data_IF_912045556507
#
_entry.id   IF_912045556507
#
_cell.length_a   1.000
_cell.length_b   1.000
_cell.length_c   1.000
_cell.angle_alpha   90.00
_cell.angle_beta   90.00
_cell.angle_gamma   90.00
#
_symmetry.space_group_name_H-M   'P 1'
#
loop_
_entity.id
_entity.type
_entity.pdbx_description
1 polymer ?
#
# COMPACT_ATOMS: atom_id res chain seq x y z
N UNK A 1 -68.95 -41.06 -8.68
CA UNK A 1 -68.81 -39.81 -8.24
C UNK A 1 -68.89 -40.03 -6.75
N UNK A 2 -67.66 -39.33 -5.84
CA UNK A 2 -67.54 -39.58 -4.39
C UNK A 2 -67.17 -38.11 -4.38
N UNK A 3 -67.39 -37.24 -3.76
CA UNK A 3 -67.11 -36.32 -3.60
C UNK A 3 -66.40 -36.39 -1.99
N UNK A 4 -65.14 -36.04 -1.96
CA UNK A 4 -64.67 -35.82 -0.30
C UNK A 4 -65.01 -34.47 -0.20
N UNK A 5 -65.54 -34.28 0.89
CA UNK A 5 -65.79 -32.96 1.80
C UNK A 5 -64.31 -32.77 2.60
N UNK A 6 -63.41 -31.78 2.32
CA UNK A 6 -62.43 -31.12 3.38
C UNK A 6 -62.97 -30.74 4.45
N UNK A 7 -62.95 -31.16 5.48
CA UNK A 7 -63.14 -30.43 6.93
C UNK A 7 -62.21 -29.50 6.83
N UNK A 8 -62.73 -27.91 7.02
CA UNK A 8 -61.17 -26.78 7.68
C UNK A 8 -61.59 -26.95 9.53
N UNK A 9 -60.58 -27.13 9.74
CA UNK A 9 -60.45 -27.25 11.18
C UNK A 9 -60.24 -25.70 11.48
N UNK A 10 -60.77 -24.95 11.72
CA UNK A 10 -61.43 -23.50 12.22
C UNK A 10 -60.34 -23.42 13.71
N UNK A 11 -59.46 -23.35 14.22
CA UNK A 11 -58.54 -23.21 15.40
C UNK A 11 -59.84 -21.78 15.85
N UNK A 12 -60.26 -21.92 17.39
CA UNK A 12 -60.10 -20.83 17.65
C UNK A 12 -58.95 -19.66 18.08
N UNK A 13 -59.66 -18.33 17.63
CA UNK A 13 -59.45 -17.25 17.74
C UNK A 13 -58.13 -16.67 18.74
N UNK A 14 -58.83 -17.58 20.35
CA UNK A 14 -58.10 -17.06 21.61
C UNK A 14 -56.33 -18.24 21.39
N UNK A 15 -56.50 -19.18 20.91
CA UNK A 15 -55.35 -20.02 20.62
C UNK A 15 -54.05 -19.63 19.28
N UNK A 16 -54.62 -18.74 19.18
CA UNK A 16 -53.75 -17.75 18.15
C UNK A 16 -52.73 -16.67 18.93
N UNK A 17 -53.54 -16.15 19.86
CA UNK A 17 -53.23 -14.86 20.75
C UNK A 17 -52.19 -15.56 21.36
N UNK A 18 -52.30 -17.16 22.12
CA UNK A 18 -51.18 -17.58 23.18
C UNK A 18 -49.67 -18.24 22.26
N UNK A 19 -50.11 -18.31 21.40
CA UNK A 19 -48.72 -18.92 20.08
C UNK A 19 -48.38 -17.72 19.46
N UNK A 20 -48.65 -16.53 19.78
CA UNK A 20 -47.72 -15.20 19.36
C UNK A 20 -47.37 -14.24 20.67
N UNK A 21 -47.83 -14.88 21.77
CA UNK A 21 -47.66 -14.60 23.08
C UNK A 21 -45.87 -14.98 23.37
N UNK A 22 -46.56 -16.54 23.36
CA UNK A 22 -45.03 -17.41 23.33
C UNK A 22 -44.14 -16.92 21.88
N UNK A 23 -44.64 -16.72 20.99
CA UNK A 23 -43.36 -16.79 20.07
C UNK A 23 -42.77 -15.32 20.31
N UNK A 24 -43.47 -13.91 20.64
CA UNK A 24 -43.09 -13.25 21.28
C UNK A 24 -41.81 -13.03 22.37
N UNK A 25 -42.32 -13.99 23.60
CA UNK A 25 -41.66 -14.04 24.56
C UNK A 25 -40.04 -14.87 24.49
N UNK A 26 -40.36 -15.80 23.70
CA UNK A 26 -38.98 -16.41 22.82
C UNK A 26 -38.04 -15.36 21.98
N UNK A 27 -38.82 -14.46 21.06
CA UNK A 27 -37.83 -13.70 20.55
C UNK A 27 -37.27 -12.72 21.86
N UNK A 28 -37.92 -12.24 22.72
CA UNK A 28 -37.59 -11.32 23.91
C UNK A 28 -36.35 -12.40 24.44
N UNK A 29 -36.71 -13.78 24.60
CA UNK A 29 -35.36 -14.56 25.79
C UNK A 29 -34.32 -14.83 24.72
N UNK A 30 -34.33 -14.90 23.41
CA UNK A 30 -33.71 -14.95 22.38
C UNK A 30 -32.96 -13.56 22.31
N UNK A 31 -33.53 -12.09 22.03
CA UNK A 31 -32.09 -10.97 21.73
C UNK A 31 -31.77 -10.85 23.41
N UNK A 32 -32.28 -11.20 24.32
CA UNK A 32 -31.67 -10.97 25.88
C UNK A 32 -30.67 -12.00 26.06
N UNK A 33 -30.83 -13.35 25.55
CA UNK A 33 -29.80 -14.01 24.87
C UNK A 33 -28.34 -13.61 24.61
N UNK A 34 -28.48 -13.60 23.28
CA UNK A 34 -27.49 -12.97 22.27
C UNK A 34 -27.27 -11.49 22.80
N UNK A 35 -27.97 -10.79 23.49
CA UNK A 35 -26.90 -9.59 24.15
C UNK A 35 -26.82 -9.51 25.35
N UNK A 36 -27.49 -10.46 25.90
CA UNK A 36 -26.62 -10.70 27.92
C UNK A 36 -25.42 -11.54 27.90
N UNK A 37 -26.28 -12.92 27.07
CA UNK A 37 -25.35 -13.92 27.22
C UNK A 37 -23.48 -13.57 27.30
N UNK A 38 -23.06 -13.01 26.47
CA UNK A 38 -21.53 -12.48 25.96
C UNK A 38 -21.01 -11.68 27.48
N UNK A 39 -22.18 -11.35 27.87
CA UNK A 39 -21.73 -10.34 29.56
C UNK A 39 -21.61 -11.36 30.59
N UNK A 40 -22.42 -12.27 30.62
CA UNK A 40 -22.81 -13.62 31.76
C UNK A 40 -21.60 -14.56 31.75
N UNK A 41 -21.36 -14.52 30.71
CA UNK A 41 -20.04 -15.85 30.24
C UNK A 41 -18.69 -15.85 30.37
N UNK A 42 -19.07 -13.81 29.59
CA UNK A 42 -17.23 -13.48 30.14
C UNK A 42 -17.41 -12.81 31.86
N UNK A 43 -16.85 -13.67 32.38
CA UNK A 43 -16.50 -13.10 34.22
C UNK A 43 -15.65 -12.04 33.25
N UNK A 44 -16.24 -11.37 33.57
CA UNK A 44 -15.24 -9.32 33.58
C UNK A 44 -13.79 -9.67 33.82
N UNK A 45 -13.01 -9.99 33.01
CA UNK A 45 -11.66 -10.32 33.22
C UNK A 45 -11.32 -8.84 33.66
N UNK A 46 -11.28 -8.00 34.80
CA UNK A 46 -11.25 -6.84 35.68
C UNK A 46 -9.58 -6.99 35.35
N UNK A 47 -8.69 -7.48 34.79
CA UNK A 47 -6.91 -7.74 35.13
C UNK A 47 -6.51 -6.42 33.76
N UNK A 48 -5.21 -6.11 33.97
CA UNK A 48 -4.49 -5.83 33.29
C UNK A 48 -4.07 -6.71 31.62
N UNK A 49 -4.03 -7.67 31.73
CA UNK A 49 -4.62 -9.03 30.38
C UNK A 49 -5.17 -8.63 29.89
N UNK A 50 -6.33 -8.94 30.66
CA UNK A 50 -7.31 -9.17 30.05
C UNK A 50 -7.70 -7.66 29.46
N UNK A 51 -7.56 -6.66 29.76
CA UNK A 51 -7.66 -5.40 29.10
C UNK A 51 -7.21 -5.35 27.63
N UNK A 52 -5.50 -6.24 27.71
CA UNK A 52 -4.70 -5.73 26.42
C UNK A 52 -5.09 -7.55 25.42
N UNK A 53 -6.09 -8.41 26.23
CA UNK A 53 -6.41 -9.68 25.10
C UNK A 53 -7.81 -8.92 24.66
N UNK A 54 -8.37 -8.20 25.37
CA UNK A 54 -9.69 -7.34 24.34
C UNK A 54 -8.98 -6.47 23.60
N UNK A 55 -8.25 -5.51 23.43
CA UNK A 55 -7.20 -4.61 22.54
C UNK A 55 -6.99 -5.71 21.42
N UNK A 56 -5.86 -6.51 21.17
CA UNK A 56 -5.73 -7.60 20.73
C UNK A 56 -7.04 -8.19 19.69
N UNK A 57 -7.97 -8.00 20.29
CA UNK A 57 -9.11 -9.44 19.83
C UNK A 57 -9.80 -7.94 18.80
N UNK A 58 -9.48 -6.95 19.26
CA UNK A 58 -10.51 -5.98 18.08
C UNK A 58 -9.68 -5.72 16.85
N UNK A 59 -7.85 -5.63 16.98
CA UNK A 59 -7.30 -5.70 16.05
C UNK A 59 -7.68 -6.97 15.04
N UNK A 60 -7.56 -8.30 15.89
CA UNK A 60 -7.69 -9.24 15.05
C UNK A 60 -8.79 -9.67 14.38
N UNK A 61 -9.97 -9.16 14.94
CA UNK A 61 -11.28 -8.71 14.01
C UNK A 61 -11.48 -7.64 12.83
N UNK A 62 -10.41 -6.91 12.91
CA UNK A 62 -10.13 -5.73 11.91
C UNK A 62 -10.89 -4.39 12.34
N UNK A 63 -11.47 -4.51 13.78
CA UNK A 63 -11.75 -3.19 14.41
C UNK A 63 -11.07 -1.90 14.76
N UNK A 64 -10.40 -1.48 13.47
CA UNK A 64 -9.61 -0.79 14.10
C UNK A 64 -9.50 0.84 14.69
N UNK A 65 -10.91 1.45 14.41
CA UNK A 65 -11.62 2.37 14.93
C UNK A 65 -11.88 1.83 16.24
N UNK A 66 -12.35 0.85 16.77
CA UNK A 66 -12.72 0.78 18.08
C UNK A 66 -11.32 0.33 19.35
N UNK A 67 -10.56 -0.20 18.51
CA UNK A 67 -8.94 -0.35 18.67
C UNK A 67 -8.23 1.04 19.19
N UNK A 68 -8.51 1.83 18.28
CA UNK A 68 -7.84 3.25 18.40
C UNK A 68 -8.78 4.03 19.65
N UNK A 69 -9.72 3.42 19.85
CA UNK A 69 -11.39 3.90 20.99
C UNK A 69 -10.39 4.13 22.59
N UNK A 70 -10.19 1.93 22.32
CA UNK A 70 -10.18 1.95 23.86
C UNK A 70 -8.68 2.36 23.76
N UNK A 71 -7.76 2.32 22.95
CA UNK A 71 -6.07 2.71 22.70
C UNK A 71 -6.10 4.14 22.22
N UNK A 72 -6.00 5.44 22.43
CA UNK A 72 -6.10 6.13 21.67
C UNK A 72 -4.30 6.40 20.82
N UNK A 73 -4.09 6.63 19.29
CA UNK A 73 -2.96 6.76 18.83
C UNK A 73 -3.11 8.24 18.50
N UNK A 74 -1.36 8.75 18.85
CA UNK A 74 -0.76 10.03 18.41
C UNK A 74 -0.57 10.10 16.77
N UNK A 75 -2.07 10.58 16.07
CA UNK A 75 -1.25 10.75 14.23
C UNK A 75 -0.05 11.91 14.18
N UNK A 76 1.01 11.79 14.02
CA UNK A 76 2.05 12.24 13.52
C UNK A 76 1.55 13.56 11.76
N UNK A 77 1.73 14.30 12.65
CA UNK A 77 1.59 15.48 11.23
C UNK A 77 1.75 15.18 10.20
N UNK A 78 2.97 14.61 9.69
CA UNK A 78 3.14 14.13 8.82
C UNK A 78 2.93 12.79 7.93
N UNK A 79 1.52 12.19 8.51
CA UNK A 79 0.83 11.20 8.03
C UNK A 79 0.19 11.25 6.95
N UNK A 80 0.50 10.75 5.86
CA UNK A 80 0.03 10.93 4.70
C UNK A 80 -1.38 10.08 3.89
N UNK A 81 -1.64 9.09 4.97
CA UNK A 81 -2.18 7.87 4.70
C UNK A 81 -2.76 7.35 6.17
N UNK A 82 -4.01 7.41 6.73
CA UNK A 82 -4.34 7.08 8.25
C UNK A 82 -4.79 5.69 7.31
N UNK A 83 -4.34 4.48 8.30
CA UNK A 83 -5.25 2.92 7.97
C UNK A 83 -5.65 2.66 9.08
N UNK A 84 -5.99 3.60 10.43
CA UNK A 84 -6.56 3.06 11.40
C UNK A 84 -8.25 3.11 11.29
N UNK A 85 -8.04 2.51 10.21
CA UNK A 85 -9.60 2.39 9.72
C UNK A 85 -9.96 0.84 9.23
N UNK A 86 -11.67 0.52 9.73
CA UNK A 86 -11.89 -0.91 9.27
C UNK A 86 -11.67 -1.13 8.34
N UNK A 87 -11.86 -0.23 6.94
CA UNK A 87 -11.78 0.13 6.00
C UNK A 87 -10.44 -0.94 5.29
N UNK A 88 -9.37 -0.45 6.05
CA UNK A 88 -8.05 -0.80 5.61
C UNK A 88 -7.87 -2.31 5.88
N UNK A 89 -8.55 -3.16 7.15
CA UNK A 89 -8.81 -4.46 7.60
C UNK A 89 -9.51 -4.89 6.64
N UNK A 90 -10.52 -4.78 5.58
CA UNK A 90 -11.32 -5.28 4.96
C UNK A 90 -10.41 -5.89 3.41
N UNK A 91 -9.59 -5.32 2.97
CA UNK A 91 -8.70 -5.67 2.05
C UNK A 91 -7.45 -6.40 2.66
N UNK A 92 -7.30 -6.81 4.26
CA UNK A 92 -5.86 -7.27 4.33
C UNK A 92 -6.01 -8.87 4.21
N UNK A 93 -5.24 -9.73 3.25
CA UNK A 93 -4.79 -10.53 2.86
C UNK A 93 -4.31 -11.06 4.03
N UNK A 94 -3.23 -10.65 4.99
CA UNK A 94 -3.03 -11.21 6.65
C UNK A 94 -3.43 -10.19 8.04
N UNK A 95 -4.40 -10.81 7.93
CA UNK A 95 -4.56 -10.20 9.46
C UNK A 95 -3.77 -10.87 10.51
N UNK A 96 -3.96 -9.81 12.07
CA UNK A 96 -3.26 -9.84 13.34
C UNK A 96 -3.96 -11.51 13.36
N UNK A 97 -3.22 -12.60 14.37
CA UNK A 97 -3.75 -13.27 14.93
C UNK A 97 -2.78 -13.38 16.32
N UNK A 98 -3.99 -13.45 16.98
CA UNK A 98 -3.24 -13.45 18.85
C UNK A 98 -2.67 -15.05 18.66
N UNK A 99 -1.26 -15.04 19.54
CA UNK A 99 -0.99 -16.47 20.03
C UNK A 99 -1.07 -16.40 21.44
N UNK A 100 -0.71 -15.31 22.09
CA UNK A 100 -0.46 -15.53 23.70
C UNK A 100 -0.25 -14.23 24.28
N UNK A 101 -0.99 -13.95 25.16
CA UNK A 101 -0.62 -12.63 26.20
C UNK A 101 -0.05 -13.19 27.46
N UNK A 102 1.02 -12.69 28.17
CA UNK A 102 1.27 -13.12 29.30
C UNK A 102 1.98 -11.74 29.91
N UNK A 103 1.80 -11.66 31.40
CA UNK A 103 2.30 -10.27 32.13
C UNK A 103 3.59 -10.27 32.55
N UNK A 104 4.18 -9.73 32.02
CA UNK A 104 5.99 -9.31 32.74
C UNK A 104 5.84 -8.40 34.25
N UNK A 105 6.77 -7.99 33.60
CA UNK A 105 7.57 -6.96 34.95
C UNK A 105 6.11 -6.09 35.19
N UNK A 106 5.74 -5.46 36.46
CA UNK A 106 4.76 -4.61 37.27
C UNK A 106 5.95 -3.31 37.44
N UNK A 107 6.19 -2.35 37.49
CA UNK A 107 7.02 -0.57 38.02
C UNK A 107 5.83 -0.19 38.34
N UNK A 108 5.57 0.14 39.49
CA UNK A 108 4.34 0.71 40.21
C UNK A 108 3.22 0.44 40.34
N UNK A 109 2.38 1.45 39.20
CA UNK A 109 1.37 1.23 38.45
C UNK A 109 0.98 0.84 37.35
N UNK A 110 2.64 0.64 36.58
CA UNK A 110 2.53 0.27 35.46
C UNK A 110 2.79 -1.80 35.05
N UNK A 111 2.16 -1.87 33.98
CA UNK A 111 2.55 -3.46 34.04
C UNK A 111 2.73 -3.94 32.64
N UNK A 112 3.68 -4.10 32.32
CA UNK A 112 4.45 -4.87 31.10
C UNK A 112 3.69 -6.04 30.66
N UNK A 113 3.06 -6.14 29.21
CA UNK A 113 2.26 -7.19 28.99
C UNK A 113 3.13 -7.63 28.06
N UNK A 114 3.47 -8.98 27.82
CA UNK A 114 3.90 -9.29 26.61
C UNK A 114 2.76 -9.90 25.82
N UNK A 115 2.59 -9.44 24.76
CA UNK A 115 1.92 -10.14 23.59
C UNK A 115 2.56 -10.68 22.04
N UNK A 116 1.98 -11.70 22.01
CA UNK A 116 3.03 -12.85 20.86
C UNK A 116 2.07 -12.95 19.83
N UNK A 117 2.24 -12.83 18.64
CA UNK A 117 0.64 -12.33 17.66
C UNK A 117 1.58 -13.08 16.23
N UNK A 118 1.03 -13.12 15.23
CA UNK A 118 1.04 -13.53 13.80
C UNK A 118 0.77 -12.35 12.75
N UNK A 119 1.35 -12.44 11.99
CA UNK A 119 0.54 -11.60 10.46
C UNK A 119 0.08 -12.67 9.31
N UNK A 120 -1.12 -12.80 9.01
CA UNK A 120 -0.93 -13.97 7.99
C UNK A 120 -0.16 -14.94 8.53
N UNK A 121 0.40 -15.54 7.59
CA UNK A 121 1.46 -16.85 7.64
C UNK A 121 2.69 -16.38 8.01
N UNK A 122 2.88 -15.47 8.20
CA UNK A 122 4.34 -14.98 8.78
C UNK A 122 4.94 -15.83 10.06
N UNK A 123 6.03 -15.63 10.09
CA UNK A 123 6.95 -15.74 11.63
C UNK A 123 5.91 -14.70 13.21
N UNK A 124 5.83 -15.92 13.72
CA UNK A 124 5.54 -14.97 15.33
C UNK A 124 6.49 -13.54 15.26
N UNK A 125 5.75 -12.84 15.83
CA UNK A 125 6.30 -11.64 16.55
C UNK A 125 5.62 -11.35 17.81
N UNK A 126 6.87 -10.34 18.51
CA UNK A 126 6.27 -10.16 20.06
C UNK A 126 6.27 -8.19 20.28
N UNK A 127 5.60 -8.21 21.02
CA UNK A 127 5.21 -6.80 21.35
C UNK A 127 5.44 -6.86 22.58
N UNK A 128 5.75 -5.52 23.36
CA UNK A 128 5.65 -5.24 24.52
C UNK A 128 4.64 -3.72 25.10
N UNK A 129 3.10 -4.33 25.61
CA UNK A 129 2.59 -3.27 25.55
C UNK A 129 2.41 -2.87 27.41
N UNK A 130 1.93 -1.78 27.35
CA UNK A 130 2.37 -0.94 29.14
C UNK A 130 0.63 -0.77 29.20
N UNK A 131 0.38 -0.93 30.66
CA UNK A 131 -0.89 -0.91 31.06
C UNK A 131 -1.17 -0.50 31.94
N UNK A 132 -1.64 0.59 32.77
CA UNK A 132 -1.93 1.21 33.73
C UNK A 132 -3.59 1.31 34.63
N UNK A 133 -3.30 1.49 35.55
CA UNK A 133 -4.90 1.29 36.10
C UNK A 133 -5.37 3.23 35.69
N UNK A 134 -6.66 3.15 35.22
CA UNK A 134 -7.18 4.52 34.66
C UNK A 134 -8.43 5.00 35.83
N UNK A 135 -8.37 6.20 36.23
CA UNK A 135 -9.92 6.77 37.04
C UNK A 135 -10.98 7.00 35.73
N UNK A 136 -10.20 7.26 34.25
CA UNK A 136 -11.48 7.42 33.45
C UNK A 136 -11.95 5.89 32.81
N UNK A 137 -12.81 5.67 32.60
CA UNK A 137 -13.16 3.98 31.80
C UNK A 137 -13.38 4.13 30.36
N UNK A 138 -12.29 3.40 29.69
CA UNK A 138 -12.43 3.16 28.39
C UNK A 138 -13.82 2.41 27.72
N UNK A 139 -14.13 3.04 26.17
CA UNK A 139 -14.66 2.00 25.48
C UNK A 139 -13.78 0.30 25.60
N UNK A 140 -14.20 -0.88 25.69
CA UNK A 140 -14.02 -2.28 25.48
C UNK A 140 -12.87 -2.65 27.26
N UNK A 141 -12.03 -1.47 26.84
CA UNK A 141 -11.01 -1.48 28.31
C UNK A 141 -11.77 -1.11 29.69
N UNK A 142 -12.50 -1.04 29.91
CA UNK A 142 -12.86 -0.16 31.14
C UNK A 142 -12.10 0.30 32.03
N UNK A 143 -11.93 -0.20 33.24
CA UNK A 143 -10.84 1.21 33.87
C UNK A 143 -9.03 0.80 33.61
N UNK A 144 -9.24 0.86 32.47
CA UNK A 144 -7.39 0.34 32.27
C UNK A 144 -6.82 1.17 31.15
N UNK A 145 -5.56 2.09 31.15
CA UNK A 145 -5.41 2.17 30.47
C UNK A 145 -3.94 1.63 29.58
N UNK A 146 -4.38 1.42 28.21
CA UNK A 146 -3.34 0.67 27.49
C UNK A 146 -2.49 2.03 26.86
N UNK A 147 -0.97 1.93 27.42
CA UNK A 147 -0.32 3.46 26.88
C UNK A 147 0.67 3.28 25.50
N UNK A 148 1.37 2.16 25.22
CA UNK A 148 1.39 1.61 23.74
C UNK A 148 0.59 1.07 23.34
N UNK A 149 0.43 1.71 21.87
CA UNK A 149 0.07 1.15 21.06
C UNK A 149 0.44 0.68 20.01
N UNK A 150 -0.24 -0.71 19.18
CA UNK A 150 0.37 -1.31 18.23
C UNK A 150 0.83 -0.71 16.71
N UNK A 151 -0.14 0.47 16.86
CA UNK A 151 -0.13 1.30 15.56
C UNK A 151 1.47 1.58 15.57
N UNK A 152 2.00 1.59 13.90
CA UNK A 152 3.35 1.88 13.30
C UNK A 152 3.00 2.98 12.39
N UNK A 153 4.21 3.74 12.03
CA UNK A 153 4.32 4.58 11.26
C UNK A 153 4.91 3.95 9.95
N UNK A 154 4.50 3.69 8.82
CA UNK A 154 4.45 2.78 7.45
C UNK A 154 5.54 3.78 6.51
N UNK A 155 6.75 3.67 6.52
CA UNK A 155 7.05 4.53 5.37
C UNK A 155 7.28 3.64 3.74
N UNK A 156 6.18 4.47 2.64
CA UNK A 156 5.89 4.01 1.52
C UNK A 156 6.96 4.65 0.58
N UNK A 157 7.24 4.22 -0.61
CA UNK A 157 8.08 4.56 -2.02
C UNK A 157 7.10 4.10 -2.55
N UNK A 158 6.90 5.71 -3.54
CA UNK A 158 5.76 5.45 -4.19
C UNK A 158 6.42 5.95 -5.51
N UNK A 159 6.28 5.37 -6.79
CA UNK A 159 6.80 6.29 -8.14
C UNK A 159 6.33 7.41 -8.16
N UNK A 160 6.69 8.62 -9.05
CA UNK A 160 6.44 10.02 -9.56
C UNK A 160 5.20 9.67 -10.37
N UNK A 161 4.94 8.54 -11.40
CA UNK A 161 3.89 8.31 -11.67
C UNK A 161 2.41 7.63 -11.45
N UNK A 162 2.74 7.66 -10.24
CA UNK A 162 1.46 6.70 -9.61
C UNK A 162 0.42 8.62 -8.84
N UNK A 163 -0.28 8.64 -9.61
CA UNK A 163 -1.55 9.46 -9.07
C UNK A 163 -2.08 9.35 -7.54
N UNK A 164 -2.68 7.46 -7.38
CA UNK A 164 -3.15 7.56 -6.41
C UNK A 164 -2.84 6.22 -6.25
N UNK A 165 -2.60 6.18 -4.60
CA UNK A 165 -2.50 4.57 -4.15
C UNK A 165 -4.32 4.55 -3.52
N UNK A 166 -4.30 2.71 -3.20
CA UNK A 166 -5.30 1.92 -2.66
C UNK A 166 -4.72 1.29 -1.90
N UNK A 167 -5.44 0.89 -0.19
CA UNK A 167 -4.30 -0.12 0.88
C UNK A 167 -6.03 -0.71 1.02
N UNK A 168 -6.08 -1.99 0.52
CA UNK A 168 -7.78 -2.48 1.32
C UNK A 168 -8.55 -1.47 0.70
N UNK A 169 -9.74 -1.00 1.34
CA UNK A 169 -11.00 -0.42 0.90
C UNK A 169 -10.65 1.07 0.98
N UNK A 170 -9.51 1.63 1.40
CA UNK A 170 -9.11 3.17 1.62
C UNK A 170 -8.31 3.56 0.08
N UNK A 171 -8.85 4.37 -0.58
CA UNK A 171 -7.99 5.18 -1.91
C UNK A 171 -7.63 6.50 -1.43
N UNK A 172 -6.49 6.91 -1.49
CA UNK A 172 -5.78 8.13 -1.43
C UNK A 172 -5.08 8.54 -2.49
N UNK A 173 -5.76 10.00 -3.27
CA UNK A 173 -5.08 10.61 -4.28
C UNK A 173 -3.79 11.36 -3.83
N UNK A 174 -2.86 11.17 -4.43
CA UNK A 174 -1.35 11.91 -3.79
C UNK A 174 -1.17 13.11 -4.94
N UNK A 175 -0.54 14.36 -4.02
CA UNK A 175 0.50 15.17 -5.04
C UNK A 175 1.00 14.82 -6.10
N UNK A 176 1.27 15.42 -7.35
CA UNK A 176 2.04 14.96 -8.27
C UNK A 176 3.03 15.69 -7.81
N UNK A 177 3.94 16.81 -7.23
CA UNK A 177 4.93 17.08 -6.74
C UNK A 177 5.77 16.10 -6.14
N UNK A 178 6.95 16.36 -5.17
CA UNK A 178 7.51 16.27 -4.35
C UNK A 178 8.78 14.47 -4.38
N UNK A 179 8.79 14.38 -5.69
CA UNK A 179 9.93 13.29 -5.76
C UNK A 179 11.16 13.79 -5.67
N UNK A 180 11.85 12.50 -5.09
CA UNK A 180 13.28 12.81 -5.03
C UNK A 180 14.34 12.81 -6.42
N UNK A 181 15.63 12.73 -6.50
CA UNK A 181 16.32 12.48 -7.31
C UNK A 181 16.24 10.94 -8.22
N UNK A 182 15.59 10.03 -7.56
CA UNK A 182 15.32 9.10 -8.21
C UNK A 182 13.97 8.40 -8.02
N UNK A 183 13.23 9.90 -8.43
CA UNK A 183 11.74 9.52 -8.96
C UNK A 183 10.68 8.86 -7.87
N UNK A 184 10.72 8.60 -7.00
CA UNK A 184 9.70 8.31 -5.87
C UNK A 184 9.54 9.44 -5.07
N UNK A 185 8.30 9.41 -4.39
CA UNK A 185 7.72 10.12 -3.30
C UNK A 185 7.63 9.14 -2.19
N UNK A 186 7.87 9.69 -1.17
CA UNK A 186 7.57 8.99 0.19
C UNK A 186 6.74 9.62 1.07
N UNK A 187 5.80 8.25 1.66
CA UNK A 187 4.44 8.83 2.06
C UNK A 187 4.62 7.88 3.21
N UNK A 188 4.48 8.71 4.33
CA UNK A 188 3.99 7.85 5.49
C UNK A 188 2.54 7.80 5.91
N UNK A 189 2.54 6.63 6.05
CA UNK A 189 0.84 5.80 6.53
C UNK A 189 1.42 5.19 8.03
N UNK A 190 0.03 5.33 8.76
CA UNK A 190 -0.45 4.96 9.58
C UNK A 190 -1.25 3.92 10.28
N UNK A 191 -0.37 2.31 10.19
CA UNK A 191 -0.89 1.48 10.22
C UNK A 191 -0.76 0.22 11.70
N UNK A 192 -1.94 -0.47 11.56
CA UNK A 192 -1.42 -1.37 12.64
C UNK A 192 -0.93 -2.89 12.08
N UNK A 193 -0.54 -3.93 13.05
CA UNK A 193 -0.02 -5.05 12.00
C UNK A 193 -0.46 -5.68 11.73
N UNK A 194 -0.53 -6.16 10.32
CA UNK A 194 -1.42 -6.33 9.20
C UNK A 194 -0.86 -6.58 7.66
N UNK A 195 -0.74 -7.63 6.92
CA UNK A 195 -0.67 -7.29 5.52
C UNK A 195 -2.23 -6.80 4.82
N UNK A 196 -0.94 -5.83 4.24
CA UNK A 196 -2.24 -4.86 3.70
C UNK A 196 -2.09 -5.24 1.68
N UNK A 197 -3.38 -5.18 0.57
CA UNK A 197 -2.55 -5.34 -0.40
C UNK A 197 -2.59 -3.47 -0.74
N UNK A 198 -1.19 -3.22 -1.08
CA UNK A 198 -1.19 -2.11 -1.42
C UNK A 198 -0.95 -1.77 -3.55
N UNK A 199 -2.48 -1.27 -3.84
CA UNK A 199 -2.55 -0.86 -5.25
C UNK A 199 -2.29 0.65 -5.83
N UNK A 200 -1.37 0.98 -6.90
CA UNK A 200 -0.80 1.67 -7.85
C UNK A 200 -2.07 1.96 -8.58
N UNK A 201 -2.46 3.41 -8.34
CA UNK A 201 -3.34 3.56 -9.84
C UNK A 201 -1.97 4.70 -10.35
N UNK A 202 -2.27 4.09 -12.02
CA UNK A 202 -1.08 5.28 -12.53
C UNK A 202 -1.75 6.42 -13.38
N UNK A 203 -0.98 7.13 -13.83
CA UNK A 203 -1.48 8.92 -14.23
C UNK A 203 -2.12 8.42 -15.72
N UNK A 204 -1.45 7.31 -16.27
CA UNK A 204 -1.98 6.60 -17.92
C UNK A 204 -1.83 5.27 -17.76
N UNK A 205 -2.88 4.41 -17.96
CA UNK A 205 -2.69 3.02 -17.90
C UNK A 205 -2.22 2.65 -19.44
N UNK A 206 -2.14 3.44 -20.65
CA UNK A 206 -1.97 3.14 -21.61
C UNK A 206 -0.31 2.99 -21.35
N UNK A 207 0.64 3.95 -20.88
CA UNK A 207 2.27 3.58 -20.65
C UNK A 207 2.22 2.95 -19.17
N UNK A 208 1.55 2.95 -18.58
CA UNK A 208 2.49 1.68 -16.92
C UNK A 208 0.87 1.60 -16.70
N UNK A 209 1.75 0.20 -16.59
CA UNK A 209 0.61 -1.04 -15.32
C UNK A 209 0.94 -0.63 -14.03
N UNK A 210 -0.38 -1.16 -13.31
CA UNK A 210 -0.46 -0.97 -11.95
C UNK A 210 0.70 -2.46 -11.53
N UNK A 211 2.06 -1.84 -10.68
CA UNK A 211 2.62 -2.66 -10.08
C UNK A 211 1.99 -3.24 -8.44
N UNK A 212 2.49 -3.94 -8.20
CA UNK A 212 2.20 -4.51 -6.47
C UNK A 212 3.25 -3.72 -5.89
N UNK A 213 3.03 -3.71 -4.16
CA UNK A 213 4.25 -2.50 -3.86
C UNK A 213 5.01 -4.14 -3.67
N UNK A 214 6.60 -3.81 -3.61
CA UNK A 214 7.48 -5.17 -2.87
C UNK A 214 8.37 -4.42 -1.79
N UNK A 215 7.71 -5.62 -0.48
CA UNK A 215 8.88 -5.49 0.34
C UNK A 215 10.12 -5.18 0.40
N UNK A 216 10.91 -5.51 1.16
CA UNK A 216 12.88 -5.69 1.35
C UNK A 216 12.54 -7.23 0.77
N UNK A 217 11.94 -8.20 1.63
CA UNK A 217 11.56 -9.02 1.55
C UNK A 217 11.27 -9.83 0.65
N UNK A 218 10.49 -9.28 -0.40
CA UNK A 218 10.31 -9.23 -1.81
C UNK A 218 8.71 -9.79 -1.74
N UNK A 219 8.10 -9.89 -0.71
CA UNK A 219 6.80 -9.48 -0.43
C UNK A 219 5.81 -8.61 -1.61
N UNK A 220 4.97 -9.19 -1.96
CA UNK A 220 3.82 -8.12 -2.72
C UNK A 220 2.79 -7.19 -2.28
N UNK A 221 3.16 -7.36 -0.91
CA UNK A 221 2.19 -6.71 0.20
C UNK A 221 2.97 -5.85 1.19
N UNK A 222 1.92 -4.52 1.66
CA UNK A 222 2.63 -4.10 2.69
C UNK A 222 2.53 -4.58 4.13
N UNK A 223 3.25 -5.57 4.41
CA UNK A 223 3.68 -6.24 5.81
C UNK A 223 3.85 -5.13 6.69
N UNK A 224 2.76 -4.77 7.62
CA UNK A 224 3.32 -4.18 9.06
C UNK A 224 3.39 -5.40 10.04
N UNK A 225 4.89 -5.50 10.68
CA UNK A 225 5.09 -5.55 11.96
C UNK A 225 5.79 -4.89 13.06
N UNK A 226 6.65 -5.32 14.08
CA UNK A 226 7.85 -4.86 14.78
C UNK A 226 9.12 -4.54 13.79
N UNK A 227 9.66 -5.38 13.24
CA UNK A 227 10.02 -5.33 12.44
C UNK A 227 10.56 -4.94 10.85
N UNK A 228 9.20 -4.70 10.24
CA UNK A 228 8.82 -4.53 8.85
C UNK A 228 7.63 -3.36 8.47
N UNK A 229 8.02 -2.57 8.38
CA UNK A 229 7.12 -1.53 8.40
C UNK A 229 7.61 -0.58 6.63
N UNK A 230 7.96 -0.98 5.95
CA UNK A 230 8.69 -0.36 4.51
C UNK A 230 8.15 -1.08 3.17
N UNK A 231 7.71 -0.41 2.26
CA UNK A 231 7.07 -0.80 1.21
C UNK A 231 7.66 -0.10 0.04
N UNK A 232 7.92 -0.36 -1.11
CA UNK A 232 7.94 0.29 -2.44
C UNK A 232 7.46 -0.06 -3.25
N UNK A 233 6.35 0.94 -4.05
CA UNK A 233 5.17 0.55 -4.83
C UNK A 233 6.23 0.55 -5.99
N UNK A 234 5.98 -0.60 -7.07
CA UNK A 234 6.24 -0.61 -8.71
C UNK A 234 5.35 -0.69 -9.20
N UNK A 235 5.66 -0.58 -10.65
CA UNK A 235 4.92 0.10 -11.90
C UNK A 235 5.69 -0.16 -12.63
N UNK A 236 5.37 -0.91 -13.71
CA UNK A 236 5.94 -1.43 -15.04
C UNK A 236 5.68 -0.94 -16.14
N UNK A 237 6.45 -0.14 -16.92
CA UNK A 237 5.98 0.02 -18.57
C UNK A 237 5.54 -1.06 -19.56
N UNK A 238 4.52 -0.24 -20.31
CA UNK A 238 4.34 -1.30 -21.38
C UNK A 238 5.00 -1.18 -22.62
N UNK A 239 4.32 -1.83 -23.13
CA UNK A 239 4.55 -2.50 -24.25
C UNK A 239 4.91 -0.33 -25.66
N UNK A 240 4.12 0.52 -24.95
CA UNK A 240 3.39 1.77 -25.93
C UNK A 240 4.69 2.69 -25.33
N UNK A 241 5.03 2.39 -23.43
CA UNK A 241 5.81 3.32 -23.07
C UNK A 241 7.35 3.01 -23.36
N UNK A 242 7.45 2.02 -23.83
CA UNK A 242 9.17 1.70 -24.34
C UNK A 242 8.78 1.69 -25.99
N UNK A 243 7.83 1.58 -26.73
CA UNK A 243 8.10 2.09 -28.53
C UNK A 243 8.10 3.81 -28.08
N UNK A 244 7.17 4.67 -27.51
CA UNK A 244 7.95 6.15 -26.99
C UNK A 244 9.19 5.93 -26.81
N UNK A 245 9.58 5.28 -25.84
CA UNK A 245 10.55 6.21 -25.75
C UNK A 245 11.92 5.83 -26.55
N UNK A 246 11.70 4.87 -26.92
CA UNK A 246 12.75 4.00 -28.40
C UNK A 246 12.71 5.34 -29.44
N UNK A 247 11.63 5.53 -30.02
CA UNK A 247 10.89 6.42 -30.97
C UNK A 247 12.12 8.53 -30.64
N UNK A 248 11.78 8.49 -29.18
CA UNK A 248 12.06 9.82 -28.73
C UNK A 248 13.54 9.62 -28.56
N UNK A 249 14.39 8.60 -28.30
CA UNK A 249 15.58 8.22 -28.65
C UNK A 249 16.40 8.18 -29.73
N UNK A 250 15.57 8.01 -30.99
CA UNK A 250 16.23 7.77 -32.30
C UNK A 250 15.54 9.36 -32.53
N UNK A 251 14.77 10.16 -31.81
CA UNK A 251 15.18 11.54 -32.53
C UNK A 251 15.65 12.40 -31.92
N UNK A 252 16.70 12.35 -30.88
CA UNK A 252 17.72 12.63 -30.36
C UNK A 252 18.81 12.54 -30.81
N UNK A 253 19.32 10.87 -31.25
CA UNK A 253 20.29 10.74 -31.67
C UNK A 253 19.91 11.47 -33.46
N UNK A 254 19.59 11.38 -34.22
CA UNK A 254 18.79 11.81 -35.66
C UNK A 254 19.29 13.73 -35.42
N UNK A 255 19.31 13.70 -33.83
CA UNK A 255 19.29 15.27 -33.34
C UNK A 255 20.69 15.43 -33.82
N UNK A 256 21.68 14.52 -32.87
CA UNK A 256 22.81 14.69 -32.82
C UNK A 256 23.58 14.74 -34.61
N UNK A 257 23.24 13.69 -35.51
CA UNK A 257 24.06 13.62 -36.55
C UNK A 257 23.59 15.09 -37.23
N UNK A 258 22.58 15.97 -36.98
CA UNK A 258 22.35 16.85 -37.67
C UNK A 258 23.18 18.62 -37.02
N UNK A 259 23.43 17.80 -35.83
CA UNK A 259 24.48 18.78 -35.27
C UNK A 259 23.27 20.03 -34.30
N UNK A 260 22.29 19.18 -33.97
CA UNK A 260 21.26 20.10 -33.24
C UNK A 260 20.83 19.34 -31.92
N UNK A 261 21.54 18.31 -31.48
CA UNK A 261 21.12 17.57 -30.08
C UNK A 261 21.82 18.02 -29.04
N UNK A 262 22.83 18.77 -29.03
CA UNK A 262 22.89 19.25 -27.52
C UNK A 262 23.77 18.60 -26.69
N UNK A 263 23.29 18.66 -25.55
CA UNK A 263 23.94 18.02 -24.11
C UNK A 263 23.65 16.59 -24.44
N UNK A 264 22.42 15.91 -25.18
CA UNK A 264 22.03 14.34 -25.47
C UNK A 264 23.26 14.86 -26.13
N UNK A 265 24.15 14.81 -26.98
CA UNK A 265 25.30 14.12 -27.88
C UNK A 265 26.86 13.88 -26.95
N UNK A 266 27.33 13.05 -26.93
CA UNK A 266 28.58 12.77 -26.81
C UNK A 266 29.68 14.62 -27.41
N UNK A 267 30.42 14.87 -26.45
CA UNK A 267 31.31 16.00 -26.73
C UNK A 267 32.48 15.51 -28.26
N UNK A 268 32.69 14.06 -28.41
CA UNK A 268 33.09 14.34 -30.06
C UNK A 268 32.44 14.23 -30.96
N UNK A 269 30.51 14.12 -30.69
CA UNK A 269 29.88 14.40 -31.94
C UNK A 269 29.51 15.83 -31.75
N UNK A 270 29.69 16.76 -30.75
CA UNK A 270 28.70 17.97 -30.16
C UNK A 270 29.65 18.85 -30.77
N UNK A 271 31.31 18.93 -30.67
CA UNK A 271 31.83 19.91 -31.36
C UNK A 271 32.74 19.59 -33.13
N UNK A 272 31.96 18.85 -33.69
CA UNK A 272 31.84 18.17 -34.91
C UNK A 272 31.03 19.60 -35.69
N UNK A 273 31.13 19.92 -36.87
CA UNK A 273 30.23 20.64 -37.80
C UNK A 273 29.47 19.41 -38.28
N UNK A 274 28.43 19.81 -38.42
CA UNK A 274 27.22 19.06 -39.27
C UNK A 274 27.23 17.88 -40.18
N UNK A 275 28.38 18.52 -41.26
CA UNK A 275 28.52 18.16 -42.64
C UNK A 275 29.25 17.00 -42.40
N UNK A 276 30.45 17.33 -41.32
CA UNK A 276 31.06 16.17 -40.95
C UNK A 276 30.45 14.78 -39.79
N UNK A 277 29.10 14.77 -40.08
CA UNK A 277 28.98 13.96 -39.66
C UNK A 277 28.01 13.16 -40.15
N UNK A 278 27.40 11.82 -40.16
CA UNK A 278 26.41 11.03 -40.80
C UNK A 278 26.32 9.96 -40.16
N UNK A 279 24.86 9.73 -39.72
CA UNK A 279 23.78 8.81 -39.25
C UNK A 279 24.46 7.62 -39.73
N UNK A 280 24.92 6.85 -38.61
CA UNK A 280 24.92 4.94 -39.28
C UNK A 280 24.03 4.13 -39.26
N UNK A 281 23.81 4.36 -37.72
CA UNK A 281 22.54 3.32 -37.04
C UNK A 281 21.69 4.41 -36.04
N UNK A 282 20.07 4.68 -35.95
CA UNK A 282 19.41 4.56 -34.76
C UNK A 282 18.93 3.85 -33.81
N UNK A 283 18.77 3.68 -32.79
CA UNK A 283 18.82 2.72 -31.69
C UNK A 283 17.61 1.60 -32.46
N UNK A 284 17.52 0.38 -32.43
CA UNK A 284 16.64 -0.35 -32.86
C UNK A 284 15.97 -0.55 -31.76
N UNK A 285 16.71 -0.69 -30.25
CA UNK A 285 15.75 -0.96 -29.10
C UNK A 285 16.37 -0.11 -27.96
N UNK A 286 15.67 -0.31 -26.80
CA UNK A 286 16.31 0.19 -25.48
C UNK A 286 17.22 -0.58 -24.83
N UNK A 287 18.06 -0.29 -24.36
CA UNK A 287 19.11 -0.97 -23.01
C UNK A 287 18.80 -1.03 -22.19
N UNK A 288 17.72 0.09 -21.17
CA UNK A 288 16.99 0.06 -20.07
C UNK A 288 15.91 0.45 -20.42
N UNK A 289 15.09 0.44 -19.55
CA UNK A 289 13.47 0.94 -19.06
C UNK A 289 13.33 0.46 -17.38
N UNK A 290 13.71 1.35 -17.28
CA UNK A 290 13.62 1.19 -15.68
C UNK A 290 13.24 2.41 -14.56
N UNK A 291 11.75 2.05 -13.73
CA UNK A 291 11.83 3.28 -12.65
C UNK A 291 10.69 4.40 -13.45
N UNK A 292 11.84 5.68 -13.77
CA UNK A 292 11.62 6.66 -14.37
C UNK A 292 12.70 7.42 -15.46
N UNK A 293 13.30 6.28 -15.70
CA UNK A 293 14.92 6.08 -16.69
C UNK A 293 14.74 5.47 -18.10
N UNK A 294 15.43 5.49 -18.71
CA UNK A 294 15.40 4.62 -19.92
C UNK A 294 17.06 5.20 -20.73
N UNK A 295 17.12 4.32 -21.58
CA UNK A 295 18.67 4.39 -22.24
C UNK A 295 18.53 3.12 -23.59
N UNK A 296 19.07 4.20 -24.40
CA UNK A 296 19.37 3.86 -25.67
C UNK A 296 20.66 4.40 -26.48
N UNK A 297 21.05 3.35 -27.27
CA UNK A 297 22.42 3.33 -28.22
C UNK A 297 22.32 3.71 -29.50
N UNK A 298 22.66 4.74 -30.16
CA UNK A 298 22.52 4.92 -32.22
C UNK A 298 24.41 4.95 -31.92
N UNK A 299 24.37 5.21 -33.75
CA UNK A 299 26.00 5.27 -33.77
C UNK A 299 26.20 6.10 -35.19
N UNK A 300 27.05 7.00 -34.91
CA UNK A 300 27.06 8.28 -35.97
C UNK A 300 28.84 8.07 -36.28
N UNK A 301 28.93 8.43 -37.80
CA UNK A 301 30.18 8.45 -38.12
C UNK A 301 30.67 9.68 -37.87
N UNK A 302 31.83 10.47 -38.26
CA UNK A 302 32.66 11.69 -37.88
C UNK A 302 33.52 11.32 -38.29
N UNK A 303 33.48 12.20 -39.81
CA UNK A 303 34.78 12.72 -40.71
C UNK A 303 35.30 13.59 -40.44
N UNK A 304 36.92 13.02 -41.08
CA UNK A 304 37.64 14.46 -40.72
C UNK A 304 38.24 14.23 -39.29
N UNK A 305 37.82 13.44 -38.59
CA UNK A 305 39.24 12.78 -36.90
C UNK A 305 40.46 12.00 -37.51
N UNK A 306 40.86 12.51 -38.43
CA UNK A 306 42.62 11.15 -38.42
C UNK A 306 42.97 11.42 -39.76
N UNK A 307 43.90 10.80 -40.11
CA UNK A 307 45.09 10.95 -41.08
C UNK A 307 44.12 9.85 -42.57
N UNK A 308 42.89 9.47 -42.30
CA UNK A 308 42.13 7.95 -43.44
C UNK A 308 41.12 8.79 -43.56
N UNK A 309 40.21 8.98 -44.80
CA UNK A 309 38.83 9.66 -45.30
C UNK A 309 38.06 8.83 -44.81
N UNK A 310 38.24 7.60 -43.51
CA UNK A 310 37.28 6.41 -43.70
C UNK A 310 36.54 6.81 -42.36
N UNK A 311 37.14 7.99 -41.67
CA UNK A 311 35.67 8.50 -40.41
C UNK A 311 35.71 7.50 -39.37
N UNK A 312 35.82 8.13 -38.01
CA UNK A 312 35.25 7.33 -36.69
C UNK A 312 34.10 6.91 -36.39
N UNK A 313 33.20 6.54 -35.82
CA UNK A 313 32.47 5.60 -35.23
C UNK A 313 32.16 5.95 -33.96
N UNK A 314 30.79 6.85 -33.44
CA UNK A 314 30.83 7.03 -32.41
C UNK A 314 29.38 7.04 -31.57
N UNK A 315 29.57 5.76 -30.86
CA UNK A 315 28.35 5.82 -29.93
C UNK A 315 27.92 6.53 -29.06
N UNK A 316 26.76 6.74 -29.71
CA UNK A 316 25.84 8.00 -29.27
C UNK A 316 24.80 7.38 -27.88
N UNK A 317 25.26 7.13 -26.69
CA UNK A 317 24.18 6.37 -25.74
C UNK A 317 22.91 8.12 -25.15
N UNK A 318 21.81 7.60 -25.34
CA UNK A 318 21.05 8.58 -25.30
C UNK A 318 20.47 7.83 -23.76
N UNK A 319 21.11 8.86 -22.12
CA UNK A 319 20.16 7.97 -21.43
C UNK A 319 19.33 9.46 -20.51
N UNK A 320 18.23 9.31 -20.69
CA UNK A 320 17.12 10.14 -19.97
C UNK A 320 16.42 9.50 -18.79
N UNK A 321 15.55 10.49 -18.02
CA UNK A 321 14.53 10.35 -17.18
C UNK A 321 13.37 10.67 -18.14
N UNK A 322 12.17 10.00 -17.69
CA UNK A 322 10.56 10.56 -18.49
C UNK A 322 9.62 10.52 -17.01
N UNK A 323 8.89 11.89 -17.66
CA UNK A 323 7.68 11.80 -16.60
C UNK A 323 6.51 11.93 -17.03
N UNK A 324 5.38 12.35 -16.56
CA UNK A 324 4.09 12.36 -16.79
C UNK A 324 3.65 14.30 -16.58
N UNK A 325 3.40 13.96 -17.83
CA UNK A 325 2.48 15.68 -17.95
C UNK A 325 1.00 15.70 -17.17
N UNK A 326 0.26 17.13 -17.04
CA UNK A 326 -1.09 16.68 -15.90
C UNK A 326 -2.15 15.53 -17.33
N UNK A 327 -1.76 15.75 -18.46
CA UNK A 327 -2.92 14.82 -19.25
C UNK A 327 -2.48 13.53 -19.33
N UNK A 328 -1.31 12.99 -18.53
CA UNK A 328 -0.79 11.88 -18.71
C UNK A 328 0.18 11.39 -20.04
N UNK A 329 0.44 12.34 -20.31
CA UNK A 329 1.23 11.65 -21.54
C UNK A 329 2.99 12.04 -21.40
N UNK A 330 3.80 10.85 -21.77
CA UNK A 330 5.40 10.90 -21.26
C UNK A 330 5.94 12.00 -21.62
N UNK A 331 6.79 12.65 -20.93
CA UNK A 331 8.02 13.83 -21.10
C UNK A 331 9.15 13.30 -20.85
N UNK A 332 10.01 13.31 -21.97
CA UNK A 332 11.57 12.83 -21.60
C UNK A 332 12.51 14.21 -21.33
N UNK A 333 13.57 14.13 -20.39
CA UNK A 333 14.55 15.01 -20.29
C UNK A 333 15.70 14.40 -20.44
N UNK A 334 16.89 14.37 -20.90
CA UNK A 334 17.99 14.27 -21.14
C UNK A 334 18.69 13.99 -20.12
N UNK A 335 19.59 13.36 -19.95
CA UNK A 335 20.93 13.57 -18.48
C UNK A 335 21.78 13.96 -18.78
N UNK A 336 22.80 14.72 -18.85
CA UNK A 336 23.51 15.23 -19.25
C UNK A 336 25.12 14.08 -19.09
N UNK A 337 25.49 13.89 -20.75
CA UNK A 337 26.88 13.27 -20.06
C UNK A 337 28.07 14.13 -19.77
#
# INVERSE_FOLDING_TARGET
MSSRRTRSISLPAWLNWQVYAVAAALVVVLVIGVVALPRLINPVNTGAEAAVRTYMQLLEQGKYEAATAAVPVKIPGDTGVNLLKSQAAEGAEGKLRLISVSTGMVSGDTTAITVRYMVGDGAPQQAVVSVKPSKVERPFIGKWAITTSLARSVDISIPSAVNRVTVGAISVPLPLAGADKNGYRHVKALAYPGSYSLISGTVNPKYLTAGLAVTPTGQRELVVTESQHEATLIVNPTSELSQWALSWAQEQVQACAEGSGGEACPAQVRNVSASQLTLQSLPSRLLEIDGDKFSAVGVIRVSGLGSQDSGVQVSVRIDATYTFDPAGNPQAQVIPQ
#
